data_IF_199001373716
#
_entry.id   IF_199001373716
#
_cell.length_a   1.000
_cell.length_b   1.000
_cell.length_c   1.000
_cell.angle_alpha   90.00
_cell.angle_beta   90.00
_cell.angle_gamma   90.00
#
_symmetry.space_group_name_H-M   'P 1'
#
loop_
_entity.id
_entity.type
_entity.pdbx_description
1 polymer ?
#
# COMPACT_ATOMS: atom_id res chain seq x y z
N UNK A 1 5.74 26.03 -2.07
CA UNK A 1 7.27 26.29 -2.57
C UNK A 1 7.25 24.64 -2.39
N UNK A 2 8.17 23.89 -3.19
CA UNK A 2 8.60 22.45 -3.84
C UNK A 2 8.75 21.81 -2.41
N UNK A 3 9.62 20.50 -2.40
CA UNK A 3 9.95 19.42 -1.50
C UNK A 3 10.82 20.32 -0.69
N UNK A 4 11.06 20.52 0.90
CA UNK A 4 12.03 20.87 1.88
C UNK A 4 13.94 20.32 1.29
N UNK A 5 14.58 21.52 1.26
CA UNK A 5 16.27 20.99 1.14
C UNK A 5 16.10 19.80 1.27
N UNK A 6 17.11 18.52 1.00
CA UNK A 6 17.36 17.47 1.63
C UNK A 6 16.16 16.50 1.07
N UNK A 7 15.45 17.13 1.26
CA UNK A 7 14.23 15.65 0.85
C UNK A 7 13.89 15.23 -0.42
N UNK A 8 14.09 14.04 -0.84
CA UNK A 8 13.74 13.68 -1.95
C UNK A 8 12.79 12.76 -2.50
N UNK A 9 12.18 12.74 -3.61
CA UNK A 9 10.92 11.89 -3.99
C UNK A 9 11.29 10.46 -3.97
N UNK A 10 12.22 10.07 -4.37
CA UNK A 10 12.45 8.71 -4.11
C UNK A 10 12.79 8.16 -3.20
N UNK A 11 13.13 9.08 -2.28
CA UNK A 11 13.21 8.52 -0.16
C UNK A 11 12.46 9.29 0.75
N UNK A 12 11.11 9.39 0.07
CA UNK A 12 9.84 10.02 0.68
C UNK A 12 9.79 9.04 1.96
N UNK A 13 9.91 7.70 2.18
CA UNK A 13 9.80 6.69 3.29
C UNK A 13 10.59 6.81 4.02
N UNK A 14 12.27 7.46 3.59
CA UNK A 14 13.14 7.09 4.48
C UNK A 14 13.58 8.37 5.23
N UNK A 15 13.19 9.45 4.59
CA UNK A 15 13.60 10.82 4.71
C UNK A 15 13.44 11.58 6.24
N UNK A 16 14.32 12.14 7.06
CA UNK A 16 13.73 12.70 8.13
C UNK A 16 13.16 13.62 8.08
N UNK A 17 12.15 14.52 8.99
CA UNK A 17 11.51 16.05 8.94
C UNK A 17 12.10 16.71 8.84
N UNK A 18 12.45 17.39 7.69
CA UNK A 18 13.36 18.49 7.52
C UNK A 18 12.23 20.00 7.48
N UNK A 19 11.24 20.28 8.18
CA UNK A 19 10.66 21.45 8.28
C UNK A 19 11.49 22.82 7.78
N UNK A 20 10.57 23.55 7.10
CA UNK A 20 11.18 24.69 6.57
C UNK A 20 11.56 25.65 7.71
N UNK A 21 10.21 25.54 8.67
CA UNK A 21 10.24 26.97 9.79
C UNK A 21 10.06 25.87 11.13
N UNK A 22 11.12 25.38 11.90
CA UNK A 22 11.31 24.70 13.22
C UNK A 22 10.62 25.23 14.39
N UNK A 23 10.40 27.12 13.78
CA UNK A 23 9.52 27.34 15.35
C UNK A 23 8.39 27.17 14.53
N UNK A 24 7.55 27.50 13.92
CA UNK A 24 6.44 27.17 14.02
C UNK A 24 5.89 25.57 13.82
N UNK A 25 6.99 24.78 13.59
CA UNK A 25 6.69 23.12 13.55
C UNK A 25 6.45 22.86 15.00
N UNK A 26 7.31 23.43 15.52
CA UNK A 26 7.16 23.36 17.71
C UNK A 26 6.04 23.67 17.67
N UNK A 27 5.59 25.03 17.46
CA UNK A 27 3.75 25.47 17.89
C UNK A 27 3.11 24.85 17.69
N UNK A 28 3.10 24.09 16.65
CA UNK A 28 2.40 23.35 15.98
C UNK A 28 2.14 21.75 16.61
N UNK A 29 3.06 21.64 17.11
CA UNK A 29 3.43 20.04 17.94
C UNK A 29 2.46 20.49 18.86
N UNK A 30 3.45 21.56 19.65
CA UNK A 30 2.63 21.57 21.48
C UNK A 30 0.98 22.13 21.41
N UNK A 31 0.47 22.65 20.49
CA UNK A 31 -1.11 22.06 19.97
C UNK A 31 -1.78 21.39 19.74
N UNK A 32 -0.27 19.97 19.34
CA UNK A 32 -1.10 18.64 18.88
C UNK A 32 -1.59 18.71 17.67
N UNK A 33 -1.22 19.79 16.74
CA UNK A 33 -1.94 19.58 15.12
C UNK A 33 -0.89 19.05 14.39
N UNK A 34 0.15 18.75 14.64
CA UNK A 34 1.24 17.92 13.68
C UNK A 34 2.06 17.07 14.87
N UNK A 35 2.24 15.86 14.01
CA UNK A 35 3.58 15.01 14.50
C UNK A 35 4.84 15.35 13.94
N UNK A 36 5.85 14.91 14.92
CA UNK A 36 7.68 15.36 15.02
C UNK A 36 8.17 13.73 14.11
N UNK A 37 7.33 12.44 13.79
CA UNK A 37 7.81 11.83 13.45
C UNK A 37 8.13 10.93 12.29
N UNK A 38 7.98 12.11 10.98
CA UNK A 38 7.94 11.56 10.20
C UNK A 38 7.70 10.46 9.45
N UNK A 39 6.22 10.53 10.24
CA UNK A 39 5.64 8.88 10.03
C UNK A 39 4.26 9.30 8.76
N UNK A 40 4.48 10.44 8.46
CA UNK A 40 2.82 11.04 7.52
C UNK A 40 2.94 10.16 6.70
N UNK A 41 3.70 9.92 5.57
CA UNK A 41 4.02 9.32 4.59
C UNK A 41 3.59 7.80 4.64
N UNK A 42 4.15 7.15 5.56
CA UNK A 42 4.12 5.69 6.11
C UNK A 42 2.79 5.52 6.13
N UNK A 43 1.81 6.72 7.19
CA UNK A 43 0.38 5.81 7.52
C UNK A 43 -0.13 6.53 6.03
N UNK A 44 -0.10 7.24 5.40
CA UNK A 44 -0.41 7.15 4.35
C UNK A 44 -0.43 5.75 2.98
N UNK A 45 0.68 5.48 2.71
CA UNK A 45 0.96 4.16 1.64
C UNK A 45 0.31 3.15 2.82
N UNK A 46 0.24 3.01 3.80
CA UNK A 46 -0.27 1.97 4.65
C UNK A 46 -1.55 1.92 4.90
N UNK A 47 -2.73 3.14 4.71
CA UNK A 47 -4.01 3.01 4.55
C UNK A 47 -4.54 3.37 3.60
N UNK A 48 -3.95 3.42 2.35
CA UNK A 48 -4.03 3.17 0.67
C UNK A 48 -3.74 1.77 0.68
N UNK A 49 -2.81 1.39 0.60
CA UNK A 49 -2.19 0.03 0.17
C UNK A 49 -3.12 -0.93 1.49
N UNK A 50 -3.33 -1.30 2.85
CA UNK A 50 -3.94 -1.91 3.64
C UNK A 50 -5.55 -1.77 2.74
N UNK A 51 -5.83 -0.70 2.45
CA UNK A 51 -7.84 -0.83 2.15
C UNK A 51 -7.90 -1.62 0.45
N UNK A 52 -7.08 -1.88 -0.37
CA UNK A 52 -6.65 -2.65 -1.76
C UNK A 52 -6.25 -1.56 -2.62
N UNK A 53 -6.07 -0.10 -2.12
CA UNK A 53 -5.87 0.94 -3.19
C UNK A 53 -4.70 0.89 -3.20
N UNK A 54 -4.51 2.26 -4.73
CA UNK A 54 -2.54 2.27 -5.06
C UNK A 54 -1.89 3.03 -3.90
N UNK A 55 -0.92 2.77 -4.16
CA UNK A 55 -0.04 3.63 -3.31
C UNK A 55 -0.16 5.61 -3.86
N UNK A 56 -0.17 6.43 -2.87
CA UNK A 56 -0.46 7.53 -3.08
C UNK A 56 1.04 7.76 -3.97
N UNK A 57 0.51 8.68 -5.05
CA UNK A 57 1.49 9.43 -5.78
C UNK A 57 1.86 10.88 -5.40
N UNK A 58 3.14 10.53 -5.58
CA UNK A 58 4.07 12.56 -5.24
C UNK A 58 4.31 13.08 -6.11
N UNK A 59 3.91 14.02 -6.51
CA UNK A 59 4.63 15.31 -7.48
C UNK A 59 4.98 16.21 -6.98
N UNK A 60 5.99 16.73 -7.66
CA UNK A 60 7.17 17.74 -6.84
C UNK A 60 7.85 17.90 -7.90
N UNK A 61 7.60 20.35 -7.56
CA UNK A 61 8.33 20.29 -9.11
C UNK A 61 8.81 21.94 -7.78
N UNK A 62 9.79 22.98 -8.36
CA UNK A 62 10.48 24.11 -7.32
C UNK A 62 9.03 25.08 -6.77
N UNK A 63 7.77 24.80 -6.53
CA UNK A 63 6.60 25.85 -6.23
C UNK A 63 5.81 24.58 -5.61
N UNK A 64 5.93 23.53 -6.19
CA UNK A 64 4.55 22.77 -5.25
C UNK A 64 4.78 21.12 -4.90
N UNK A 65 3.79 21.21 -3.88
CA UNK A 65 3.66 19.52 -3.76
C UNK A 65 2.36 18.95 -4.07
N UNK A 66 2.52 17.83 -4.89
CA UNK A 66 0.47 17.24 -5.07
C UNK A 66 1.44 16.13 -4.78
N UNK A 67 0.13 15.34 -3.54
CA UNK A 67 -0.24 14.21 -3.65
C UNK A 67 -1.56 13.71 -3.90
N UNK A 68 -1.87 12.83 -4.75
CA UNK A 68 -2.79 12.23 -5.45
C UNK A 68 -3.10 10.42 -4.91
N UNK A 69 -4.38 10.73 -4.27
CA UNK A 69 -4.62 9.69 -3.90
C UNK A 69 -6.08 8.59 -5.15
N UNK A 70 -5.70 7.13 -5.05
CA UNK A 70 -6.60 6.51 -5.92
C UNK A 70 -7.88 6.57 -5.34
N UNK A 71 -8.81 6.86 -6.02
CA UNK A 71 -10.33 6.48 -5.11
C UNK A 71 -10.82 5.07 -5.23
N UNK A 72 -10.73 4.73 -6.30
CA UNK A 72 -11.12 3.18 -6.58
C UNK A 72 -10.16 2.28 -5.61
N UNK A 73 -11.11 0.97 -5.42
CA UNK A 73 -10.27 -0.05 -4.71
C UNK A 73 -9.67 -0.75 -5.80
N UNK A 74 -8.72 -0.79 -6.05
CA UNK A 74 -7.82 -1.37 -7.47
C UNK A 74 -7.88 -3.27 -7.51
N UNK A 75 -7.93 -3.71 -5.67
CA UNK A 75 -8.04 -5.25 -5.60
C UNK A 75 -8.80 -5.78 -4.59
N UNK A 76 -10.20 -6.00 -4.43
CA UNK A 76 -11.11 -6.51 -3.26
C UNK A 76 -10.25 -7.32 -2.82
N UNK A 77 -9.47 -8.57 -4.26
CA UNK A 77 -8.84 -9.45 -4.02
C UNK A 77 -7.94 -9.39 -2.71
N UNK A 78 -7.38 -8.41 -2.95
CA UNK A 78 -6.22 -7.99 -1.73
C UNK A 78 -6.57 -7.83 -0.15
N UNK A 79 -7.43 -6.81 -0.07
CA UNK A 79 -8.76 -6.49 1.22
C UNK A 79 -8.70 -7.74 1.86
N UNK A 80 -9.14 -8.93 1.23
CA UNK A 80 -9.62 -9.99 1.75
C UNK A 80 -8.17 -11.46 2.12
N UNK A 81 -7.52 -10.78 0.85
CA UNK A 81 -6.23 -12.17 1.34
C UNK A 81 -5.36 -11.07 2.89
N UNK A 82 -5.52 -9.75 2.38
CA UNK A 82 -4.74 -9.15 4.07
C UNK A 82 -5.41 -9.55 5.30
N UNK A 83 -6.85 -9.61 5.23
CA UNK A 83 -7.85 -10.32 6.33
C UNK A 83 -7.62 -11.39 6.42
N UNK A 84 -6.76 -12.30 6.05
CA UNK A 84 -6.36 -14.06 6.11
C UNK A 84 -4.69 -14.03 6.31
N UNK A 85 -3.89 -13.31 6.15
CA UNK A 85 -2.51 -12.95 6.35
C UNK A 85 -2.15 -13.00 7.77
N UNK A 86 -3.13 -12.44 8.98
CA UNK A 86 -2.31 -12.72 10.36
C UNK A 86 -1.95 -13.67 11.12
N UNK A 87 -3.11 -14.89 10.42
CA UNK A 87 -2.26 -16.33 10.59
C UNK A 87 -1.57 -16.95 9.83
N UNK A 88 -0.86 -16.69 9.23
CA UNK A 88 0.22 -16.64 8.69
C UNK A 88 1.93 -15.96 8.54
N UNK A 89 1.43 -14.90 8.94
CA UNK A 89 2.49 -13.89 9.14
C UNK A 89 2.44 -12.91 10.14
N UNK A 90 1.37 -13.30 10.94
CA UNK A 90 1.13 -12.37 12.48
C UNK A 90 0.37 -10.96 11.94
N UNK A 91 -0.19 -10.82 12.65
CA UNK A 91 -0.94 -9.51 12.84
C UNK A 91 0.12 -8.42 12.70
N UNK A 92 0.98 -8.14 13.79
CA UNK A 92 1.78 -7.01 13.67
C UNK A 92 2.31 -6.50 12.31
N UNK A 93 2.58 -7.90 11.55
CA UNK A 93 3.48 -7.90 10.12
C UNK A 93 2.35 -7.06 9.08
N UNK A 94 0.65 -7.29 8.88
CA UNK A 94 0.09 -7.19 8.28
C UNK A 94 0.01 -5.47 8.31
N UNK A 95 0.28 -4.38 9.30
CA UNK A 95 0.07 -3.56 9.30
C UNK A 95 1.79 -2.92 8.68
N UNK A 96 2.32 -3.74 8.70
CA UNK A 96 4.05 -3.02 8.05
C UNK A 96 4.23 -2.55 6.52
N UNK A 97 4.32 -1.36 6.51
CA UNK A 97 4.63 -0.85 5.19
C UNK A 97 5.24 -1.47 4.20
N UNK A 98 6.63 -2.22 4.47
CA UNK A 98 7.12 -2.96 3.35
C UNK A 98 6.44 -4.39 3.60
N UNK A 99 5.58 -5.07 4.05
CA UNK A 99 5.12 -6.41 4.39
C UNK A 99 3.95 -5.86 2.65
N UNK A 100 2.68 -4.64 3.28
CA UNK A 100 2.26 -4.22 1.70
C UNK A 100 2.50 -3.93 0.58
N UNK A 101 3.91 -3.39 0.19
CA UNK A 101 4.67 -3.13 -0.77
C UNK A 101 5.03 -4.13 -1.61
N UNK A 102 6.15 -5.03 -0.78
CA UNK A 102 6.34 -6.70 -1.24
C UNK A 102 4.95 -7.24 -1.54
N UNK A 103 3.48 -7.25 -0.91
CA UNK A 103 2.56 -7.67 -1.47
C UNK A 103 2.21 -7.32 -2.69
N UNK A 104 2.08 -6.00 -2.83
CA UNK A 104 1.16 -5.03 -3.79
C UNK A 104 2.03 -5.37 -5.25
N UNK A 105 3.60 -5.45 -4.89
CA UNK A 105 4.41 -5.67 -5.84
C UNK A 105 4.21 -7.18 -6.40
N UNK A 106 4.45 -8.35 -5.75
CA UNK A 106 4.13 -9.60 -5.99
C UNK A 106 3.00 -9.71 -6.03
N UNK A 107 1.94 -9.35 -6.26
CA UNK A 107 0.46 -9.65 -6.83
C UNK A 107 0.56 -9.83 -7.95
N UNK A 108 1.37 -8.77 -8.73
CA UNK A 108 1.30 -8.13 -10.02
C UNK A 108 2.72 -9.02 -11.06
N UNK A 109 3.74 -8.82 -10.07
CA UNK A 109 5.02 -9.38 -10.60
C UNK A 109 5.17 -10.93 -9.54
N UNK A 110 6.46 -11.83 -10.76
CA UNK A 110 6.61 -13.13 -10.31
C UNK A 110 7.49 -12.94 -9.25
N UNK A 111 8.39 -12.14 -9.52
CA UNK A 111 9.84 -11.99 -8.64
C UNK A 111 10.11 -10.67 -7.95
N UNK A 112 11.01 -10.85 -6.79
CA UNK A 112 11.27 -9.30 -6.55
C UNK A 112 13.13 -9.51 -6.36
N UNK A 113 13.98 -8.52 -7.36
CA UNK A 113 14.83 -8.12 -6.88
C UNK A 113 15.71 -7.17 -6.04
N UNK A 114 16.98 -7.60 -5.67
CA UNK A 114 17.68 -6.58 -4.78
C UNK A 114 17.39 -5.74 -5.12
N UNK A 115 17.38 -5.06 -6.31
CA UNK A 115 17.66 -3.71 -6.60
C UNK A 115 16.52 -3.01 -6.77
N UNK A 116 15.55 -4.40 -7.52
CA UNK A 116 13.89 -3.60 -7.00
C UNK A 116 13.01 -3.58 -5.88
N UNK A 117 13.61 -4.28 -5.06
CA UNK A 117 12.92 -4.45 -3.37
C UNK A 117 14.04 -2.83 -2.58
N UNK A 118 15.25 -2.83 -3.01
CA UNK A 118 16.11 -1.43 -2.70
C UNK A 118 15.00 -0.19 -3.14
N UNK A 119 14.81 0.33 -4.60
CA UNK A 119 14.10 0.94 -4.74
C UNK A 119 12.37 0.91 -4.28
N UNK A 120 12.27 0.13 -4.43
CA UNK A 120 10.16 -0.50 -4.18
C UNK A 120 10.06 0.24 -2.84
N UNK A 121 11.20 -0.34 -1.27
CA UNK A 121 11.10 -0.16 -0.47
C UNK A 121 11.93 1.51 -0.04
N UNK A 122 12.92 1.96 -0.56
CA UNK A 122 13.42 3.46 -0.87
C UNK A 122 14.45 3.41 0.28
N UNK A 123 15.41 2.01 0.29
CA UNK A 123 15.92 2.03 1.37
C UNK A 123 17.70 1.47 0.19
N UNK A 124 18.59 1.75 1.70
CA UNK A 124 20.15 0.94 1.14
C UNK A 124 19.86 0.24 0.71
N UNK A 125 20.70 -0.91 -0.08
CA UNK A 125 21.06 -2.25 -0.07
C UNK A 125 21.72 -2.76 1.23
N UNK A 126 22.74 -2.29 1.86
CA UNK A 126 22.23 -3.07 3.45
C UNK A 126 20.65 -3.02 4.27
N UNK A 127 20.36 -2.14 4.41
CA UNK A 127 18.73 -1.95 4.81
C UNK A 127 17.90 -2.45 3.93
N UNK A 128 18.05 -3.00 2.79
CA UNK A 128 17.13 -3.47 1.89
C UNK A 128 17.30 -4.94 2.32
N UNK A 129 18.52 -5.81 2.44
CA UNK A 129 18.80 -6.79 2.68
C UNK A 129 18.54 -7.48 3.85
N UNK A 130 18.28 -6.38 5.09
CA UNK A 130 17.76 -6.83 6.29
C UNK A 130 16.59 -6.77 6.32
N UNK A 131 15.77 -6.27 5.82
CA UNK A 131 14.31 -6.47 5.76
C UNK A 131 13.53 -7.89 4.79
N UNK A 132 14.09 -7.66 3.43
CA UNK A 132 14.48 -9.15 2.80
C UNK A 132 14.24 -10.47 3.66
N UNK A 133 15.61 -10.04 4.42
CA UNK A 133 15.52 -11.64 5.50
C UNK A 133 14.73 -11.59 6.39
N UNK A 134 13.97 -10.10 7.12
CA UNK A 134 12.64 -10.65 7.96
C UNK A 134 11.82 -10.75 7.46
N UNK A 135 10.92 -10.18 6.32
CA UNK A 135 9.71 -10.78 5.25
C UNK A 135 10.08 -12.10 5.07
N UNK A 136 11.09 -13.12 4.74
CA UNK A 136 11.58 -14.45 4.47
C UNK A 136 11.53 -15.21 5.90
N UNK A 137 12.30 -14.30 6.94
CA UNK A 137 11.84 -14.68 8.46
C UNK A 137 10.66 -15.16 9.19
N UNK A 138 9.24 -14.06 8.13
CA UNK A 138 8.00 -14.07 8.75
C UNK A 138 7.00 -15.32 7.79
N UNK A 139 7.77 -15.73 6.84
CA UNK A 139 7.20 -16.21 5.90
C UNK A 139 6.50 -16.04 4.91
N UNK A 140 6.95 -14.61 4.71
CA UNK A 140 6.16 -13.97 3.57
C UNK A 140 6.21 -14.33 2.34
N UNK A 141 8.28 -14.18 2.24
CA UNK A 141 9.05 -14.37 0.76
C UNK A 141 9.40 -15.59 1.05
N UNK A 142 10.06 -16.19 -0.07
CA UNK A 142 10.93 -17.40 -0.75
C UNK A 142 12.04 -16.88 -0.93
N UNK A 143 13.43 -17.25 -0.49
CA UNK A 143 14.65 -16.40 -1.66
C UNK A 143 14.39 -17.66 -2.43
N UNK A 144 15.21 -17.46 -3.76
CA UNK A 144 15.56 -17.81 -4.62
C UNK A 144 16.86 -17.98 -4.75
N UNK A 145 17.89 -18.75 -4.63
CA UNK A 145 19.49 -18.81 -4.59
C UNK A 145 19.00 -19.55 -5.86
N UNK A 146 20.04 -19.37 -6.90
CA UNK A 146 21.22 -18.16 -6.66
C UNK A 146 20.98 -17.48 -7.68
N UNK A 147 19.33 -16.86 -7.71
CA UNK A 147 18.74 -16.06 -8.80
C UNK A 147 18.90 -14.58 -7.96
N UNK A 148 19.41 -14.21 -6.54
CA UNK A 148 19.33 -13.39 -6.02
C UNK A 148 17.63 -12.49 -6.07
N UNK A 149 16.39 -13.76 -6.08
CA UNK A 149 14.87 -12.89 -6.32
C UNK A 149 14.21 -13.58 -5.02
N UNK A 150 13.23 -13.33 -5.16
CA UNK A 150 12.74 -13.52 -3.65
C UNK A 150 11.44 -13.18 -4.29
N UNK A 151 10.20 -14.50 -4.44
CA UNK A 151 8.99 -14.56 -4.50
C UNK A 151 8.06 -14.69 -3.49
N UNK A 152 6.55 -14.92 -3.41
CA UNK A 152 5.72 -14.69 -2.10
C UNK A 152 5.91 -16.09 -2.26
N UNK A 153 5.99 -17.12 -0.40
CA UNK A 153 6.20 -17.99 0.19
C UNK A 153 4.92 -18.80 -0.39
N UNK A 154 4.65 -20.23 -0.55
CA UNK A 154 3.80 -20.87 -1.39
C UNK A 154 2.28 -20.43 -1.10
N UNK A 155 2.01 -20.72 0.83
CA UNK A 155 1.29 -20.49 1.04
C UNK A 155 0.48 -19.09 1.21
N UNK A 156 1.14 -17.69 1.24
CA UNK A 156 0.63 -16.50 1.03
C UNK A 156 0.49 -16.39 -0.32
N UNK A 157 0.91 -16.99 -1.26
CA UNK A 157 1.00 -17.46 -3.10
C UNK A 157 -0.94 -17.69 -3.26
N UNK A 158 -1.16 -18.90 -2.29
CA UNK A 158 -2.18 -19.39 -2.47
C UNK A 158 -3.36 -18.91 -1.89
N UNK A 159 -2.97 -17.85 -0.72
CA UNK A 159 -4.10 -17.54 -0.34
C UNK A 159 -4.28 -16.30 -1.15
N UNK A 160 -3.03 -15.74 -1.43
CA UNK A 160 -3.52 -14.28 -2.79
C UNK A 160 -4.47 -15.07 -4.27
N UNK A 161 -3.67 -16.02 -4.84
CA UNK A 161 -4.91 -16.66 -5.73
C UNK A 161 -6.13 -17.07 -5.51
N UNK A 162 -6.35 -17.37 -4.57
CA UNK A 162 -7.82 -17.65 -4.20
C UNK A 162 -8.28 -17.08 -3.99
N UNK A 163 -8.09 -15.16 -3.49
CA UNK A 163 -8.94 -14.59 -3.64
C UNK A 163 -8.84 -13.34 -4.74
N UNK A 164 -8.09 -13.83 -5.67
CA UNK A 164 -8.00 -13.37 -7.08
C UNK A 164 -9.17 -13.51 -8.32
N UNK A 165 -9.59 -15.00 -7.60
CA UNK A 165 -10.67 -15.51 -8.81
C UNK A 165 -11.87 -14.20 -8.99
N UNK A 166 -11.88 -14.30 -10.39
CA UNK A 166 -12.44 -12.98 -10.48
C UNK A 166 -14.32 -13.44 -9.82
N UNK A 167 -15.00 -13.08 -9.28
CA UNK A 167 -16.69 -13.03 -8.86
C UNK A 167 -16.97 -13.46 -9.95
N UNK A 168 -17.81 -14.82 -9.76
CA UNK A 168 -18.66 -15.17 -11.05
C UNK A 168 -19.35 -14.42 -12.09
N UNK A 169 -19.19 -14.57 -13.36
CA UNK A 169 -19.51 -13.64 -14.35
C UNK A 169 -20.98 -13.41 -14.41
N UNK A 170 -21.91 -14.28 -13.57
CA UNK A 170 -23.40 -13.70 -12.67
C UNK A 170 -23.38 -12.54 -12.55
N UNK A 171 -24.21 -11.45 -13.10
CA UNK A 171 -24.86 -10.31 -12.78
C UNK A 171 -25.52 -10.20 -11.41
N UNK A 172 -23.94 -9.95 -10.59
CA UNK A 172 -23.48 -9.88 -8.86
C UNK A 172 -24.68 -8.11 -8.76
N UNK A 173 -24.41 -8.22 -7.28
CA UNK A 173 -25.33 -6.69 -6.80
C UNK A 173 -24.88 -5.78 -7.84
N UNK A 174 -23.49 -6.16 -8.19
CA UNK A 174 -22.71 -4.51 -8.74
C UNK A 174 -22.99 -3.90 -10.19
N UNK A 175 -23.41 -5.37 -11.25
CA UNK A 175 -23.80 -5.16 -12.45
C UNK A 175 -25.11 -4.81 -12.00
N UNK A 176 -25.94 -5.06 -10.95
CA UNK A 176 -27.44 -4.31 -10.98
C UNK A 176 -27.52 -2.97 -10.23
N UNK A 177 -26.57 -2.97 -9.65
CA UNK A 177 -26.52 -1.45 -9.13
C UNK A 177 -25.64 -0.54 -10.28
N UNK A 178 -24.90 -0.87 -11.18
CA UNK A 178 -24.45 -0.10 -12.22
C UNK A 178 -25.86 0.35 -13.18
N UNK A 179 -26.30 -0.95 -13.42
CA UNK A 179 -27.70 -0.47 -14.53
C UNK A 179 -28.71 0.17 -13.76
N UNK A 180 -28.58 0.33 -12.31
CA UNK A 180 -29.61 0.75 -12.01
C UNK A 180 -29.09 2.48 -11.74
N UNK A 181 -27.77 2.70 -12.09
CA UNK A 181 -27.22 3.96 -11.72
C UNK A 181 -27.40 4.73 -13.11
N UNK A 182 -26.98 3.72 -14.27
CA UNK A 182 -27.35 4.14 -15.66
C UNK A 182 -28.59 4.83 -16.29
N UNK A 183 -29.89 3.86 -15.37
CA UNK A 183 -30.89 4.41 -15.27
C UNK A 183 -31.38 5.41 -14.58
N UNK A 184 -30.73 6.40 -14.03
CA UNK A 184 -30.60 8.00 -13.57
C UNK A 184 -30.82 7.62 -11.99
N UNK A 185 -31.14 8.99 -11.02
CA UNK A 185 -31.29 8.90 -9.72
C UNK A 185 -30.86 7.88 -8.90
N UNK A 186 -30.66 7.36 -7.93
CA UNK A 186 -31.01 6.20 -7.67
C UNK A 186 -31.25 6.66 -5.63
N UNK A 187 -32.20 5.92 -5.51
CA UNK A 187 -32.24 5.84 -3.87
C UNK A 187 -31.97 4.50 -3.15
N UNK A 188 -31.90 4.82 -1.61
CA UNK A 188 -31.13 3.53 -1.25
C UNK A 188 -32.56 2.30 -1.24
N UNK A 189 -33.84 2.77 -1.35
CA UNK A 189 -34.94 1.79 -1.62
C UNK A 189 -34.88 1.25 -2.92
N UNK A 190 -34.43 1.61 -3.81
CA UNK A 190 -33.37 1.09 -5.30
C UNK A 190 -32.72 -0.05 -5.18
N UNK A 191 -31.54 0.33 -4.71
CA UNK A 191 -30.52 -0.74 -4.13
C UNK A 191 -31.27 -1.26 -3.84
N UNK A 192 -31.54 -1.48 -2.23
CA UNK A 192 -32.12 -2.75 -1.83
C UNK A 192 -33.45 -3.50 -2.41
N UNK A 193 -34.15 -2.95 -3.09
CA UNK A 193 -35.11 -3.73 -4.06
C UNK A 193 -34.28 -4.46 -5.10
N UNK A 194 -33.32 -3.80 -5.46
CA UNK A 194 -32.65 -4.75 -7.10
C UNK A 194 -31.84 -6.18 -6.60
N UNK A 195 -31.15 -5.38 -5.60
CA UNK A 195 -30.34 -6.51 -4.57
C UNK A 195 -30.57 -7.80 -3.52
N UNK A 196 -31.68 -7.30 -3.09
CA UNK A 196 -32.64 -8.71 -2.22
C UNK A 196 -32.40 -8.31 -0.64
#
# INVERSE_FOLDING_TARGET
GGLPIGVRRDRLLTTSSAPPNPALMRALHRLGLVEKTSRGFDRMWIAMLGSGREAPEVGADESHVRVAFAAPVDSPGMVRALSLLPDVIGATATTNLNVLLALRHLARASALTEAGAAALFQLSRAECRAVLAWLVGIGLLTADQPARSWSLAPRVRSILRAQQVPAPADGGIEAAVIDLLASGPVTNRRIVSATG
#
